data_IF_625246369834
#
_entry.id   IF_625246369834
#
_cell.length_a   1.000
_cell.length_b   1.000
_cell.length_c   1.000
_cell.angle_alpha   90.00
_cell.angle_beta   90.00
_cell.angle_gamma   90.00
#
_symmetry.space_group_name_H-M   'P 1'
#
loop_
_entity.id
_entity.type
_entity.pdbx_description
1 polymer ?
#
# COMPACT_ATOMS: atom_id res chain seq x y z
N UNK A 1 -45.60 -24.89 29.41
CA UNK A 1 -46.06 -26.03 29.27
C UNK A 1 -44.81 -27.30 30.15
N UNK A 2 -45.09 -27.52 31.23
CA UNK A 2 -44.35 -28.23 31.71
C UNK A 2 -43.79 -29.89 30.81
N UNK A 3 -42.81 -30.03 30.02
CA UNK A 3 -42.12 -30.94 30.04
C UNK A 3 -41.72 -31.76 31.20
N UNK A 4 -42.89 -32.65 31.49
CA UNK A 4 -42.46 -33.33 32.87
C UNK A 4 -41.69 -34.73 31.94
N UNK A 5 -40.02 -34.49 32.13
CA UNK A 5 -39.35 -35.22 32.06
C UNK A 5 -39.65 -36.87 32.39
N UNK A 6 -40.53 -37.54 33.24
CA UNK A 6 -40.97 -38.46 34.11
C UNK A 6 -42.56 -39.00 33.54
N UNK A 7 -42.80 -38.29 32.51
CA UNK A 7 -44.09 -39.01 32.20
C UNK A 7 -43.96 -39.72 31.13
N UNK A 8 -43.30 -40.14 29.97
CA UNK A 8 -42.81 -40.58 29.38
C UNK A 8 -41.01 -40.92 28.32
N UNK A 9 -40.27 -41.14 29.60
CA UNK A 9 -39.05 -41.19 29.69
C UNK A 9 -38.57 -41.84 28.06
N UNK A 10 -39.27 -43.26 27.87
CA UNK A 10 -38.26 -44.02 26.23
C UNK A 10 -38.90 -43.37 25.35
N UNK A 11 -39.62 -42.49 25.37
CA UNK A 11 -40.44 -41.37 24.17
C UNK A 11 -39.29 -40.67 23.98
N UNK A 12 -39.05 -39.79 25.09
CA UNK A 12 -38.13 -38.63 25.72
C UNK A 12 -36.37 -39.59 24.81
N UNK A 13 -36.04 -40.62 25.63
CA UNK A 13 -34.87 -41.09 25.15
C UNK A 13 -34.88 -41.13 23.91
N UNK A 14 -35.48 -42.21 23.02
CA UNK A 14 -35.76 -42.40 21.19
C UNK A 14 -35.69 -40.42 20.81
N UNK A 15 -36.69 -39.75 20.82
CA UNK A 15 -36.19 -38.30 20.74
C UNK A 15 -34.64 -37.81 20.54
N UNK A 16 -34.21 -37.83 21.61
CA UNK A 16 -32.79 -37.24 21.70
C UNK A 16 -31.58 -38.43 21.55
N UNK A 17 -32.22 -39.58 20.98
CA UNK A 17 -31.32 -40.17 19.95
C UNK A 17 -31.38 -39.74 18.63
N UNK A 18 -32.75 -39.69 18.00
CA UNK A 18 -32.95 -38.92 16.54
C UNK A 18 -32.47 -37.69 16.22
N UNK A 19 -32.20 -37.06 17.72
CA UNK A 19 -31.64 -35.25 17.79
C UNK A 19 -30.51 -35.61 17.65
N UNK A 20 -29.58 -36.25 18.41
CA UNK A 20 -27.88 -37.02 18.22
C UNK A 20 -27.25 -37.78 17.27
N UNK A 21 -28.58 -38.31 16.21
CA UNK A 21 -27.81 -39.03 14.57
C UNK A 21 -28.23 -37.80 13.70
N UNK A 22 -29.01 -36.39 14.10
CA UNK A 22 -29.31 -35.22 13.35
C UNK A 22 -27.76 -34.37 13.23
N UNK A 23 -27.23 -34.23 14.78
CA UNK A 23 -26.08 -33.77 15.20
C UNK A 23 -25.17 -34.14 14.76
N UNK A 24 -25.18 -35.50 14.69
CA UNK A 24 -23.81 -35.91 14.39
C UNK A 24 -23.43 -35.67 12.73
N UNK A 25 -24.78 -35.98 11.59
CA UNK A 25 -24.79 -35.43 10.47
C UNK A 25 -24.51 -34.30 10.46
N UNK A 26 -24.56 -33.27 11.22
CA UNK A 26 -24.39 -32.22 11.10
C UNK A 26 -23.19 -31.64 11.25
N UNK A 27 -22.45 -32.17 12.14
CA UNK A 27 -21.27 -32.34 12.67
C UNK A 27 -20.05 -32.56 11.35
N UNK A 28 -20.50 -34.05 10.64
CA UNK A 28 -19.85 -34.73 9.55
C UNK A 28 -19.81 -33.68 8.48
N UNK A 29 -20.59 -33.04 8.20
CA UNK A 29 -21.03 -32.06 6.81
C UNK A 29 -20.16 -31.20 7.72
N UNK A 30 -20.34 -30.06 8.91
CA UNK A 30 -19.90 -29.26 8.82
C UNK A 30 -18.20 -29.25 8.95
N UNK A 31 -17.76 -30.47 8.96
CA UNK A 31 -16.11 -30.89 8.97
C UNK A 31 -15.67 -31.37 7.42
N UNK A 32 -16.54 -31.56 6.77
CA UNK A 32 -16.29 -31.77 4.90
C UNK A 32 -15.89 -30.08 4.59
N UNK A 33 -17.40 -29.35 4.91
CA UNK A 33 -17.20 -27.99 4.92
C UNK A 33 -16.00 -26.68 5.55
N UNK A 34 -15.51 -27.94 6.42
CA UNK A 34 -14.04 -27.10 7.12
C UNK A 34 -13.27 -27.26 6.53
N UNK A 35 -12.88 -28.72 5.75
CA UNK A 35 -11.74 -29.27 4.95
C UNK A 35 -12.13 -28.73 3.46
N UNK A 36 -13.25 -28.63 3.04
CA UNK A 36 -13.24 -27.69 1.65
C UNK A 36 -12.58 -26.73 1.82
N UNK A 37 -12.89 -25.64 2.44
CA UNK A 37 -12.19 -24.14 2.95
C UNK A 37 -10.83 -24.27 2.93
N UNK A 38 -10.45 -25.27 3.98
CA UNK A 38 -9.17 -25.36 4.46
C UNK A 38 -8.70 -25.55 3.02
N UNK A 39 -8.75 -26.22 2.19
CA UNK A 39 -8.20 -26.87 0.54
C UNK A 39 -8.49 -25.08 0.25
N UNK A 40 -9.09 -24.34 -0.41
CA UNK A 40 -9.26 -23.60 -1.06
C UNK A 40 -8.48 -22.68 -0.42
N UNK A 41 -8.79 -22.55 0.50
CA UNK A 41 -7.73 -21.25 1.49
C UNK A 41 -6.00 -21.75 0.88
N UNK A 42 -5.79 -22.87 0.86
CA UNK A 42 -4.15 -23.63 0.93
C UNK A 42 -4.02 -23.22 -0.98
N UNK A 43 -5.33 -23.33 -1.34
CA UNK A 43 -4.75 -23.41 -2.87
C UNK A 43 -4.82 -21.55 -3.43
N UNK A 44 -5.58 -20.79 -2.41
CA UNK A 44 -5.07 -19.35 -2.69
C UNK A 44 -3.81 -18.78 -2.20
N UNK A 45 -3.41 -19.77 -1.20
CA UNK A 45 -1.77 -19.30 -0.31
C UNK A 45 -0.78 -19.13 -1.81
N UNK A 46 -1.03 -19.69 -3.05
CA UNK A 46 -0.52 -19.67 -4.44
C UNK A 46 -0.18 -18.09 -4.82
N UNK A 47 -1.50 -17.80 -4.89
CA UNK A 47 -1.86 -16.80 -5.27
C UNK A 47 -1.45 -15.74 -4.72
N UNK A 48 -1.63 -16.08 -3.19
CA UNK A 48 -0.79 -14.79 -2.29
C UNK A 48 0.55 -14.33 -2.58
N UNK A 49 1.28 -16.06 -2.70
CA UNK A 49 2.82 -15.72 -2.69
C UNK A 49 3.13 -14.74 -3.92
N UNK A 50 2.00 -15.26 -5.01
CA UNK A 50 2.51 -15.06 -6.59
C UNK A 50 2.38 -13.00 -6.15
N UNK A 51 1.18 -12.35 -5.89
CA UNK A 51 1.11 -10.92 -5.54
C UNK A 51 2.26 -10.50 -4.48
N UNK A 52 2.33 -11.09 -3.47
CA UNK A 52 3.88 -10.63 -2.47
C UNK A 52 4.76 -10.61 -3.46
N UNK A 53 5.24 -11.74 -4.15
CA UNK A 53 6.82 -11.58 -4.81
C UNK A 53 6.46 -10.53 -5.48
N UNK A 54 4.88 -9.87 -6.31
CA UNK A 54 5.37 -8.60 -7.05
C UNK A 54 5.15 -7.73 -6.71
N UNK A 55 4.75 -7.58 -5.19
CA UNK A 55 4.92 -6.25 -4.09
C UNK A 55 6.07 -6.07 -4.09
N UNK A 56 6.88 -7.26 -3.94
CA UNK A 56 8.78 -6.70 -3.78
C UNK A 56 9.58 -6.33 -4.84
N UNK A 57 9.21 -6.90 -5.83
CA UNK A 57 9.44 -6.03 -7.47
C UNK A 57 8.68 -5.31 -7.50
N UNK A 58 8.08 -4.86 -7.52
CA UNK A 58 6.99 -3.33 -7.17
C UNK A 58 8.03 -2.30 -6.20
N UNK A 59 8.33 -2.72 -5.03
CA UNK A 59 8.99 -1.91 -4.25
C UNK A 59 10.53 -1.86 -4.42
N UNK A 60 10.88 -2.86 -4.91
CA UNK A 60 12.24 -2.56 -5.82
C UNK A 60 12.29 -1.40 -6.61
N UNK A 61 11.59 -1.71 -8.06
CA UNK A 61 11.14 -0.61 -9.04
C UNK A 61 11.06 0.90 -8.16
N UNK A 62 10.43 0.98 -7.08
CA UNK A 62 9.96 1.87 -6.37
C UNK A 62 11.48 2.66 -5.95
N UNK A 63 12.35 2.09 -5.42
CA UNK A 63 13.31 2.53 -4.42
C UNK A 63 14.51 2.91 -5.42
N UNK A 64 14.26 1.74 -6.51
CA UNK A 64 15.72 2.54 -7.58
C UNK A 64 14.90 3.55 -8.69
N UNK A 65 13.40 3.93 -8.91
CA UNK A 65 13.23 5.27 -9.53
C UNK A 65 13.18 5.94 -8.18
N UNK A 66 13.08 6.21 -7.32
CA UNK A 66 13.65 7.38 -6.25
C UNK A 66 15.06 7.19 -5.93
N UNK A 67 15.72 6.61 -6.57
CA UNK A 67 17.08 7.20 -6.46
C UNK A 67 17.14 8.00 -8.05
N UNK A 68 17.07 7.07 -8.50
CA UNK A 68 16.88 8.07 -10.34
C UNK A 68 16.69 9.25 -9.95
N UNK A 69 15.00 9.90 -9.44
CA UNK A 69 14.73 11.28 -9.47
C UNK A 69 15.45 11.78 -8.50
N UNK A 70 16.35 11.50 -7.20
CA UNK A 70 17.30 12.11 -6.83
C UNK A 70 18.68 12.26 -6.93
N UNK A 71 19.03 11.68 -8.35
CA UNK A 71 19.87 11.74 -9.38
C UNK A 71 19.55 13.14 -9.95
N UNK A 72 19.36 13.00 -10.29
CA UNK A 72 18.20 14.21 -11.22
C UNK A 72 17.78 15.55 -10.93
N UNK A 73 17.39 15.24 -9.92
CA UNK A 73 17.33 16.76 -8.47
C UNK A 73 18.57 17.20 -8.76
N UNK A 74 19.42 16.38 -8.02
CA UNK A 74 20.97 17.09 -7.95
C UNK A 74 21.32 17.52 -8.84
N UNK A 75 21.52 16.80 -9.96
CA UNK A 75 22.22 17.21 -11.33
C UNK A 75 21.42 18.35 -12.10
N UNK A 76 20.09 18.31 -11.94
CA UNK A 76 19.57 19.89 -12.28
C UNK A 76 20.15 20.65 -11.17
N UNK A 77 20.09 20.56 -9.82
CA UNK A 77 20.63 22.01 -8.82
C UNK A 77 22.05 21.89 -9.48
N UNK A 78 22.45 21.57 -9.51
CA UNK A 78 24.68 21.70 -10.37
C UNK A 78 24.22 22.42 -11.09
N UNK A 79 23.49 22.14 -12.07
CA UNK A 79 23.27 22.68 -13.73
C UNK A 79 23.06 24.18 -13.49
N UNK A 80 21.64 24.27 -12.82
CA UNK A 80 20.97 25.76 -12.23
C UNK A 80 21.96 26.79 -11.81
N UNK A 81 22.91 26.35 -11.08
CA UNK A 81 24.17 26.95 -10.22
C UNK A 81 25.16 26.85 -10.87
N UNK A 82 25.76 26.29 -11.82
CA UNK A 82 26.51 26.58 -12.98
C UNK A 82 26.32 27.68 -13.76
N UNK A 83 24.52 28.00 -14.20
CA UNK A 83 24.28 29.33 -15.11
C UNK A 83 24.32 29.96 -14.38
N UNK A 84 24.18 30.45 -13.08
CA UNK A 84 24.36 31.37 -12.19
C UNK A 84 25.35 32.05 -12.27
N UNK A 85 27.10 30.85 -12.17
CA UNK A 85 28.01 31.58 -12.24
C UNK A 85 28.15 32.19 -13.63
N UNK A 86 28.20 31.25 -14.87
CA UNK A 86 28.08 31.84 -15.70
C UNK A 86 27.32 33.11 -16.07
N UNK A 87 26.41 33.48 -15.91
CA UNK A 87 25.74 34.69 -15.73
C UNK A 87 26.16 35.89 -15.16
N UNK A 88 26.65 35.65 -14.03
CA UNK A 88 27.71 36.46 -13.40
C UNK A 88 28.67 36.89 -13.98
N UNK A 89 29.63 35.82 -14.92
CA UNK A 89 30.88 36.04 -15.39
C UNK A 89 30.61 36.71 -16.80
N UNK A 90 29.08 36.34 -17.25
CA UNK A 90 28.94 36.92 -18.96
C UNK A 90 28.65 38.53 -18.78
N UNK A 91 28.09 38.87 -17.42
CA UNK A 91 27.61 40.78 -16.82
C UNK A 91 28.82 41.13 -16.39
N UNK A 92 29.85 40.51 -15.88
CA UNK A 92 31.36 41.56 -15.72
C UNK A 92 32.11 41.55 -16.97
N UNK A 93 32.19 40.44 -17.68
CA UNK A 93 32.58 40.59 -19.06
C UNK A 93 32.01 41.73 -20.03
N UNK A 94 30.41 42.11 -19.59
CA UNK A 94 30.25 43.12 -20.84
C UNK A 94 30.36 43.92 -20.03
N UNK A 95 30.26 44.42 -18.60
CA UNK A 95 30.42 45.95 -18.48
C UNK A 95 31.67 45.80 -18.50
N UNK A 96 33.26 45.39 -18.70
CA UNK A 96 34.50 45.86 -19.09
C UNK A 96 34.31 46.08 -20.73
N UNK A 97 33.66 45.38 -21.09
CA UNK A 97 33.66 45.60 -22.62
C UNK A 97 33.21 47.14 -22.91
N UNK A 98 31.94 47.35 -22.05
CA UNK A 98 31.17 48.65 -21.99
C UNK A 98 31.92 49.98 -21.55
N UNK A 99 32.57 49.60 -20.67
CA UNK A 99 33.76 50.44 -20.07
C UNK A 99 34.67 50.65 -21.28
N UNK A 100 35.75 49.68 -21.65
CA UNK A 100 36.46 50.41 -22.48
C UNK A 100 35.91 50.57 -23.76
N UNK A 101 35.02 50.55 -24.33
CA UNK A 101 34.41 50.94 -25.57
C UNK A 101 33.99 52.39 -24.88
N UNK A 102 33.74 53.05 -23.89
CA UNK A 102 33.18 54.51 -23.31
C UNK A 102 34.63 54.98 -23.58
N UNK A 103 35.71 54.30 -23.00
CA UNK A 103 37.12 54.66 -22.99
C UNK A 103 37.93 55.12 -24.19
N UNK A 104 37.72 53.87 -25.03
CA UNK A 104 37.86 54.15 -26.40
C UNK A 104 37.29 55.47 -27.47
N UNK A 105 35.77 55.73 -27.08
CA UNK A 105 35.58 56.94 -27.67
C UNK A 105 35.29 58.20 -26.81
N UNK A 106 35.46 58.04 -26.04
CA UNK A 106 35.86 59.77 -24.91
C UNK A 106 36.86 60.76 -25.94
N UNK A 107 37.89 60.28 -26.49
CA UNK A 107 38.76 60.26 -27.06
C UNK A 107 38.49 61.08 -28.65
N UNK A 108 37.02 60.45 -29.22
CA UNK A 108 36.60 61.10 -30.37
C UNK A 108 35.43 61.75 -30.27
N UNK A 109 34.77 62.14 -31.32
CA UNK A 109 33.55 63.35 -31.69
C UNK A 109 32.62 63.00 -30.96
N UNK A 110 32.03 63.77 -30.34
CA UNK A 110 30.60 64.32 -29.50
C UNK A 110 29.53 63.03 -29.62
N UNK A 111 28.81 62.60 -31.02
CA UNK A 111 28.02 61.79 -31.74
C UNK A 111 28.24 60.50 -31.05
N UNK A 112 28.76 59.53 -30.86
CA UNK A 112 29.42 58.44 -30.81
C UNK A 112 28.55 57.38 -29.33
N UNK A 113 28.67 58.35 -28.52
CA UNK A 113 27.90 57.41 -27.48
C UNK A 113 27.05 57.78 -27.01
N UNK A 114 25.90 58.06 -28.09
CA UNK A 114 24.77 58.12 -28.30
C UNK A 114 23.91 56.88 -28.66
N UNK A 115 24.77 55.98 -29.50
CA UNK A 115 24.51 55.00 -29.94
C UNK A 115 24.55 53.31 -29.66
N UNK A 116 25.65 53.84 -28.33
CA UNK A 116 25.96 53.06 -27.52
C UNK A 116 24.99 53.02 -26.60
N UNK A 117 24.26 53.96 -25.90
CA UNK A 117 23.23 53.85 -24.82
C UNK A 117 21.53 53.39 -25.22
N UNK A 118 21.21 52.79 -25.99
CA UNK A 118 20.04 52.02 -26.28
C UNK A 118 20.25 50.75 -25.81
N UNK A 119 18.64 50.36 -25.47
CA UNK A 119 19.02 48.71 -24.87
C UNK A 119 19.65 47.66 -25.97
N UNK A 120 20.71 47.40 -25.92
CA UNK A 120 21.17 46.43 -26.47
C UNK A 120 21.20 45.04 -26.50
N UNK A 121 20.67 44.07 -27.24
CA UNK A 121 20.63 42.41 -26.94
C UNK A 121 22.34 42.54 -27.16
N UNK A 122 23.01 41.72 -26.38
CA UNK A 122 24.40 41.09 -26.44
C UNK A 122 24.99 40.89 -27.84
N UNK A 123 24.20 40.55 -28.80
CA UNK A 123 24.69 40.28 -30.49
C UNK A 123 24.79 41.80 -31.09
N UNK A 124 23.75 42.34 -30.54
CA UNK A 124 23.99 43.73 -31.72
C UNK A 124 25.05 44.46 -31.08
N UNK A 125 25.23 44.32 -29.45
CA UNK A 125 26.38 44.67 -29.12
C UNK A 125 27.36 44.42 -29.58
N UNK A 126 27.86 43.34 -29.22
CA UNK A 126 29.19 42.48 -29.82
C UNK A 126 29.15 42.38 -31.29
N UNK A 127 28.19 42.77 -32.23
CA UNK A 127 28.45 42.97 -33.97
C UNK A 127 28.63 44.46 -33.90
N UNK A 128 27.90 45.72 -33.39
CA UNK A 128 28.82 47.30 -33.29
C UNK A 128 30.06 47.21 -32.51
N UNK A 129 30.21 46.10 -31.58
CA UNK A 129 31.76 46.59 -31.13
C UNK A 129 33.10 45.40 -32.27
N UNK A 130 32.97 44.84 -33.06
CA UNK A 130 33.13 44.44 -34.35
C UNK A 130 33.70 45.05 -35.01
N UNK A 131 32.00 46.37 -35.70
CA UNK A 131 32.40 46.79 -36.24
C UNK A 131 33.03 48.20 -35.98
N UNK A 132 33.46 48.54 -35.05
CA UNK A 132 33.46 50.05 -34.13
C UNK A 132 35.40 50.06 -34.17
N UNK A 133 35.89 48.04 -34.48
CA UNK A 133 37.22 48.55 -33.29
C UNK A 133 38.24 48.36 -34.60
N UNK A 134 39.46 48.62 -34.57
CA UNK A 134 40.54 47.73 -34.89
C UNK A 134 41.64 47.64 -33.44
N UNK A 135 41.44 46.42 -33.74
CA UNK A 135 41.72 45.91 -31.91
C UNK A 135 43.21 45.33 -31.85
N UNK A 136 43.22 45.86 -30.71
CA UNK A 136 44.59 45.25 -29.74
C UNK A 136 43.67 43.65 -29.46
N UNK A 137 44.76 42.79 -29.73
CA UNK A 137 44.38 41.22 -29.55
C UNK A 137 43.44 41.14 -28.21
N UNK A 138 43.68 41.82 -27.04
CA UNK A 138 43.13 41.47 -26.26
C UNK A 138 41.60 41.52 -25.88
N UNK A 139 41.34 42.63 -26.50
CA UNK A 139 39.81 42.52 -26.57
C UNK A 139 39.34 41.79 -27.64
N UNK A 140 39.50 40.96 -28.56
CA UNK A 140 38.56 40.01 -29.28
C UNK A 140 38.78 38.77 -28.73
N UNK A 141 39.76 38.54 -27.71
CA UNK A 141 39.59 37.14 -26.75
C UNK A 141 38.41 37.23 -25.39
N UNK A 142 37.90 39.03 -24.87
CA UNK A 142 37.52 39.06 -24.29
C UNK A 142 35.14 38.80 -24.94
N UNK A 143 35.55 39.14 -26.14
CA UNK A 143 34.84 38.99 -27.34
C UNK A 143 33.99 37.84 -27.74
N UNK A 144 35.48 36.72 -27.63
CA UNK A 144 35.20 35.45 -27.98
C UNK A 144 34.77 34.91 -26.62
N UNK A 145 35.03 35.22 -25.31
CA UNK A 145 34.92 34.14 -24.13
C UNK A 145 33.36 34.80 -23.99
N UNK A 146 33.08 36.08 -24.29
CA UNK A 146 31.80 36.48 -23.93
C UNK A 146 30.49 35.69 -24.77
N UNK A 147 30.91 35.34 -26.35
CA UNK A 147 30.15 34.87 -27.14
C UNK A 147 30.22 33.24 -26.73
N UNK A 148 31.62 32.48 -26.50
CA UNK A 148 31.52 31.15 -25.52
C UNK A 148 30.92 30.85 -24.60
N UNK A 149 30.91 31.64 -23.56
CA UNK A 149 30.30 31.69 -22.50
C UNK A 149 28.58 31.91 -22.88
N UNK A 150 28.08 32.84 -23.18
CA UNK A 150 26.60 33.14 -23.94
C UNK A 150 26.03 31.78 -24.41
N UNK A 151 26.62 31.04 -25.45
CA UNK A 151 26.54 29.46 -26.17
C UNK A 151 26.27 28.69 -24.98
N UNK A 152 27.32 28.60 -24.20
CA UNK A 152 27.48 27.32 -23.36
C UNK A 152 26.01 27.25 -22.13
N UNK A 153 25.70 28.79 -21.81
CA UNK A 153 24.45 29.01 -21.14
C UNK A 153 23.61 28.41 -21.85
N UNK A 154 22.99 28.67 -23.24
CA UNK A 154 21.93 28.47 -24.04
C UNK A 154 21.99 27.25 -24.09
N UNK A 155 23.25 26.35 -24.05
CA UNK A 155 23.13 24.93 -24.53
C UNK A 155 22.68 24.06 -22.94
N UNK A 156 23.47 24.71 -22.04
CA UNK A 156 23.06 24.23 -20.73
C UNK A 156 21.37 24.57 -19.79
N UNK A 157 20.44 25.52 -20.09
CA UNK A 157 19.52 25.71 -20.69
C UNK A 157 18.24 24.50 -21.22
N UNK A 158 19.14 24.64 -22.42
CA UNK A 158 17.97 23.36 -23.02
C UNK A 158 18.33 22.07 -22.85
N UNK A 159 19.53 21.72 -21.52
CA UNK A 159 19.46 20.79 -21.37
C UNK A 159 18.81 20.40 -20.14
N UNK A 160 18.46 21.73 -19.36
CA UNK A 160 17.89 21.42 -18.10
C UNK A 160 16.64 20.90 -18.63
N UNK A 161 16.10 21.75 -19.89
CA UNK A 161 14.88 21.52 -19.75
C UNK A 161 14.65 20.24 -20.78
N UNK A 162 15.24 19.84 -21.40
CA UNK A 162 14.91 17.94 -21.33
C UNK A 162 15.24 17.29 -20.27
N UNK A 163 16.33 17.25 -19.38
CA UNK A 163 16.07 17.03 -17.96
C UNK A 163 15.09 17.08 -17.30
N UNK A 164 14.40 18.13 -17.40
CA UNK A 164 13.04 18.83 -16.43
C UNK A 164 11.52 18.12 -17.04
N UNK A 165 11.59 17.29 -18.23
CA UNK A 165 10.64 16.78 -18.92
C UNK A 165 10.79 15.10 -18.60
N UNK A 166 12.00 14.86 -18.49
CA UNK A 166 12.38 13.54 -17.75
C UNK A 166 11.82 13.02 -17.18
N UNK A 167 12.28 13.91 -16.02
CA UNK A 167 12.07 14.09 -14.40
C UNK A 167 10.36 14.08 -14.21
N UNK A 168 9.86 14.94 -14.81
CA UNK A 168 8.31 14.78 -14.76
C UNK A 168 7.55 13.38 -15.46
N UNK A 169 8.18 12.50 -15.88
CA UNK A 169 7.82 11.33 -16.58
C UNK A 169 8.16 10.29 -15.59
N UNK A 170 9.33 10.81 -14.76
CA UNK A 170 9.68 9.84 -13.96
C UNK A 170 8.81 9.65 -12.51
N UNK A 171 8.55 10.74 -11.98
CA UNK A 171 7.54 11.36 -11.44
C UNK A 171 5.99 10.67 -11.53
N UNK A 172 5.68 10.72 -12.92
CA UNK A 172 4.18 10.09 -13.17
C UNK A 172 4.63 8.72 -13.32
N UNK A 173 5.59 7.97 -13.41
CA UNK A 173 5.78 6.74 -13.21
C UNK A 173 6.10 6.17 -12.24
N UNK A 174 6.52 6.71 -10.98
CA UNK A 174 6.38 6.59 -9.28
C UNK A 174 5.15 6.96 -8.77
N UNK A 175 4.24 7.81 -9.48
CA UNK A 175 3.09 7.39 -9.02
C UNK A 175 1.73 6.98 -9.49
N UNK A 176 1.87 6.36 -10.55
CA UNK A 176 1.39 5.37 -11.08
C UNK A 176 1.84 3.39 -10.14
N UNK A 177 3.30 3.93 -10.09
CA UNK A 177 3.26 2.58 -9.22
C UNK A 177 3.13 2.17 -7.74
N UNK A 178 3.00 3.30 -6.88
CA UNK A 178 2.95 3.70 -6.16
C UNK A 178 1.14 3.28 -5.73
N UNK A 179 0.62 3.95 -6.53
CA UNK A 179 -1.00 3.10 -6.79
C UNK A 179 -1.40 1.90 -7.05
N UNK A 180 -0.18 1.48 -8.21
CA UNK A 180 -0.38 -0.11 -8.39
C UNK A 180 -0.21 -0.89 -7.18
N UNK A 181 0.92 -0.36 -6.09
CA UNK A 181 1.58 -1.22 -5.02
C UNK A 181 0.05 -1.12 -3.94
N UNK A 182 -0.44 0.53 -3.57
CA UNK A 182 -1.19 0.34 -2.49
C UNK A 182 -2.45 -0.46 -3.02
N UNK A 183 -2.92 -0.55 -4.26
CA UNK A 183 -3.97 -1.59 -4.45
C UNK A 183 -3.91 -3.28 -4.37
N UNK A 184 -2.89 -3.37 -4.78
CA UNK A 184 -2.02 -4.75 -4.42
C UNK A 184 -2.13 -4.98 -3.06
N UNK A 185 -1.75 -4.19 -2.45
CA UNK A 185 -1.10 -4.15 -0.90
C UNK A 185 -3.06 -4.72 -0.26
N UNK A 186 -3.69 -3.70 -0.48
CA UNK A 186 -5.60 -3.43 -0.32
C UNK A 186 -5.87 -5.33 -0.40
N UNK A 187 -5.69 -5.18 -1.98
CA UNK A 187 -6.78 -6.79 -2.17
C UNK A 187 -5.84 -7.76 -1.18
N UNK A 188 -4.93 -7.91 -1.03
CA UNK A 188 -4.11 -8.95 0.05
C UNK A 188 -4.86 -8.92 1.64
N UNK A 189 -4.72 -7.61 1.70
CA UNK A 189 -5.47 -7.39 2.97
C UNK A 189 -6.44 -7.82 3.36
N UNK A 190 -7.76 -7.93 2.29
CA UNK A 190 -8.90 -8.21 2.19
C UNK A 190 -8.99 -9.66 1.79
N UNK A 191 -7.77 -10.24 1.23
CA UNK A 191 -7.65 -11.81 0.94
C UNK A 191 -7.51 -12.35 2.13
N UNK A 192 -6.75 -11.73 2.98
CA UNK A 192 -6.56 -12.37 4.04
C UNK A 192 -7.48 -12.17 5.26
N UNK A 193 -8.46 -11.36 5.45
CA UNK A 193 -9.76 -10.79 6.37
C UNK A 193 -10.32 -11.80 6.40
N UNK A 194 -10.44 -12.44 4.79
CA UNK A 194 -11.76 -12.86 4.45
C UNK A 194 -11.78 -14.44 4.65
N UNK A 195 -10.50 -14.55 4.28
CA UNK A 195 -9.88 -16.49 4.79
C UNK A 195 -9.54 -16.83 6.18
N UNK A 196 -9.43 -14.87 6.87
CA UNK A 196 -9.37 -15.41 8.71
C UNK A 196 -10.78 -15.90 9.10
N UNK A 197 -12.03 -15.09 8.51
CA UNK A 197 -13.01 -14.85 9.02
C UNK A 197 -13.56 -16.02 8.57
N UNK A 198 -13.31 -16.52 7.31
CA UNK A 198 -13.91 -18.11 6.71
C UNK A 198 -13.61 -18.91 7.77
N UNK A 199 -12.15 -19.32 7.81
CA UNK A 199 -12.19 -20.47 8.94
C UNK A 199 -12.14 -20.29 10.17
N UNK A 200 -12.37 -19.10 10.60
CA UNK A 200 -12.61 -19.04 12.01
C UNK A 200 -14.58 -19.30 12.09
N UNK A 201 -15.18 -18.89 11.16
CA UNK A 201 -16.69 -19.09 11.42
C UNK A 201 -16.98 -20.27 11.46
N UNK A 202 -16.09 -21.01 10.31
CA UNK A 202 -16.04 -22.90 10.60
C UNK A 202 -16.19 -23.60 11.61
N UNK A 203 -14.75 -23.42 11.83
CA UNK A 203 -14.59 -24.00 13.24
C UNK A 203 -15.55 -23.46 14.15
N UNK A 204 -15.78 -22.49 14.48
CA UNK A 204 -16.89 -22.09 15.49
C UNK A 204 -18.35 -22.84 15.32
N UNK A 205 -18.68 -23.21 14.36
CA UNK A 205 -19.70 -24.00 14.38
C UNK A 205 -19.43 -25.09 14.29
N UNK A 206 -18.53 -25.55 13.63
CA UNK A 206 -18.31 -27.71 14.03
C UNK A 206 -17.95 -27.43 15.91
N UNK A 207 -17.24 -26.75 16.60
CA UNK A 207 -17.33 -26.66 18.12
C UNK A 207 -18.77 -26.81 18.57
N UNK A 208 -19.97 -25.10 18.23
CA UNK A 208 -20.85 -25.71 18.85
C UNK A 208 -22.18 -26.96 18.42
N UNK A 209 -22.01 -27.32 17.56
CA UNK A 209 -22.59 -28.34 17.53
C UNK A 209 -21.91 -29.79 18.04
N UNK A 210 -20.33 -29.55 18.20
CA UNK A 210 -19.78 -30.77 19.19
C UNK A 210 -20.42 -30.72 20.62
N UNK A 211 -20.22 -29.42 21.03
CA UNK A 211 -21.02 -28.90 22.35
C UNK A 211 -22.00 -29.16 22.45
N UNK A 212 -23.49 -29.20 21.58
CA UNK A 212 -24.56 -29.66 21.50
C UNK A 212 -24.75 -30.98 21.98
N UNK A 213 -23.91 -31.86 20.76
CA UNK A 213 -24.01 -33.34 20.71
C UNK A 213 -23.42 -33.72 22.04
N UNK A 214 -22.48 -32.98 22.85
CA UNK A 214 -22.20 -33.61 24.22
C UNK A 214 -23.18 -33.17 25.44
N UNK A 215 -24.11 -31.87 25.13
CA UNK A 215 -25.07 -31.99 26.02
C UNK A 215 -26.39 -33.10 25.86
N UNK A 216 -26.46 -33.42 24.86
CA UNK A 216 -27.66 -34.68 24.29
C UNK A 216 -26.95 -35.84 24.66
N UNK A 217 -26.02 -36.53 24.63
CA UNK A 217 -25.81 -37.08 25.46
C UNK A 217 -25.42 -37.61 26.94
N UNK A 218 -25.02 -36.30 27.45
CA UNK A 218 -25.28 -36.23 29.08
C UNK A 218 -26.88 -36.26 29.52
N UNK A 219 -27.79 -35.87 28.37
CA UNK A 219 -29.40 -35.93 28.80
C UNK A 219 -29.55 -37.79 28.75
N UNK A 220 -29.17 -38.04 27.52
CA UNK A 220 -29.53 -39.53 27.33
C UNK A 220 -28.81 -40.31 28.49
N UNK A 221 -28.43 -39.92 29.04
CA UNK A 221 -27.19 -41.07 29.99
C UNK A 221 -27.95 -40.69 31.02
N UNK A 222 -28.49 -39.53 31.24
CA UNK A 222 -29.33 -39.27 33.16
C UNK A 222 -30.38 -40.63 32.55
N UNK A 223 -31.41 -40.09 31.25
CA UNK A 223 -32.77 -40.64 30.95
C UNK A 223 -32.36 -42.53 31.03
N UNK A 224 -31.41 -42.73 30.42
CA UNK A 224 -30.90 -43.92 30.47
C UNK A 224 -30.95 -44.62 31.97
N UNK A 225 -30.01 -44.07 32.76
CA UNK A 225 -29.72 -44.37 34.04
C UNK A 225 -31.25 -44.05 34.86
N UNK A 226 -32.11 -43.68 34.76
CA UNK A 226 -33.63 -43.31 35.30
C UNK A 226 -34.39 -44.13 34.87
N UNK A 227 -34.14 -44.83 33.56
CA UNK A 227 -34.94 -45.83 33.08
C UNK A 227 -34.26 -47.15 33.41
N UNK A 228 -33.29 -47.48 33.94
CA UNK A 228 -32.17 -48.42 34.55
C UNK A 228 -33.30 -48.57 35.90
N UNK A 229 -32.39 -47.82 37.05
CA UNK A 229 -33.43 -47.47 38.52
C UNK A 229 -35.04 -48.39 38.09
N UNK A 230 -35.79 -47.62 37.31
CA UNK A 230 -37.19 -47.95 37.06
C UNK A 230 -37.35 -49.52 36.90
N UNK A 231 -36.11 -50.18 36.16
CA UNK A 231 -36.44 -51.21 35.78
C UNK A 231 -35.40 -52.55 37.06
N UNK A 232 -35.05 -51.82 37.93
CA UNK A 232 -34.04 -52.94 39.02
C UNK A 232 -35.20 -52.65 40.61
N UNK A 233 -36.08 -51.83 40.48
CA UNK A 233 -36.30 -51.52 41.58
C UNK A 233 -38.42 -50.96 41.47
N UNK A 234 -38.99 -52.09 41.21
CA UNK A 234 -40.34 -52.30 41.61
C UNK A 234 -40.05 -52.64 43.03
N UNK A 235 -39.73 -52.10 44.08
CA UNK A 235 -39.76 -52.61 45.66
C UNK A 235 -41.30 -52.92 46.07
N UNK A 236 -41.53 -54.05 46.15
CA UNK A 236 -42.92 -54.72 46.66
C UNK A 236 -43.16 -54.21 47.55
N UNK A 237 -44.46 -54.16 47.69
CA UNK A 237 -45.33 -53.18 48.44
C UNK A 237 -44.68 -53.78 50.16
N UNK A 238 -44.14 -53.18 50.57
CA UNK A 238 -44.04 -53.10 51.78
C UNK A 238 -43.85 -51.45 52.89
N UNK A 239 -45.21 -51.38 52.70
CA UNK A 239 -45.85 -49.96 53.52
C UNK A 239 -47.10 -50.33 53.61
N UNK A 240 -47.65 -51.59 54.07
CA UNK A 240 -48.58 -52.46 54.76
C UNK A 240 -48.75 -51.12 56.16
N UNK A 241 -49.60 -49.69 55.55
CA UNK A 241 -49.94 -48.99 56.70
C UNK A 241 -50.82 -50.20 57.45
N UNK A 242 -51.03 -50.26 58.63
CA UNK A 242 -51.88 -51.27 59.49
C UNK A 242 -53.19 -50.57 59.47
N UNK A 243 -54.01 -51.36 58.73
CA UNK A 243 -55.68 -51.15 58.84
C UNK A 243 -55.81 -52.09 59.64
N UNK A 244 -55.40 -51.83 61.13
CA UNK A 244 -56.77 -52.53 62.26
C UNK A 244 -57.29 -51.51 63.03
N UNK A 245 -58.32 -50.83 63.18
CA UNK A 245 -58.94 -51.00 64.11
C UNK A 245 -59.79 -51.68 65.04
N UNK A 246 -59.50 -51.24 66.00
CA UNK A 246 -60.41 -52.10 67.48
C UNK A 246 -60.12 -53.58 68.32
N UNK A 247 -60.32 -53.83 69.36
CA UNK A 247 -60.31 -53.72 70.53
C UNK A 247 -60.32 -54.70 71.38
N UNK A 248 -60.15 -54.09 72.83
CA UNK A 248 -60.49 -54.82 73.93
C UNK A 248 -59.08 -55.58 74.77
N UNK A 249 -58.84 -55.32 75.98
CA UNK A 249 -58.98 -55.82 77.34
C UNK A 249 -59.13 -55.09 78.19
#
# INVERSE_FOLDING_TARGET
>A
GNNNIYSNPEQKLKQIKNEQEKTKNQINLSKQKEKEFQTQVNNVEGGINEIQADLDDHLVKLDELNSEIRGIEWDLEKKKNKIILLENELREKYAILVDRLVEIYKDKEEGFISILSEPIDLQDFINRWKLVNVVADKDAIIVENVLKTRNNIIVEKKEIEEEREYYEHLIEKQTTLIRITEKKRSDLQEIYNQKFTLLTSAKKNTKQLEYLLRQQEAEAKMIEAYLASLREGSFSGKFLWPTVRGRIS
#
